data_IF_743059097396
#
_entry.id   IF_743059097396
#
_cell.length_a   1.000
_cell.length_b   1.000
_cell.length_c   1.000
_cell.angle_alpha   90.00
_cell.angle_beta   90.00
_cell.angle_gamma   90.00
#
_symmetry.space_group_name_H-M   'P 1'
#
loop_
_entity.id
_entity.type
_entity.pdbx_description
1 polymer ?
#
# COMPACT_ATOMS: atom_id res chain seq x y z
N UNK A 1 -7.15 7.74 21.79
CA UNK A 1 -5.86 8.35 20.48
C UNK A 1 -7.02 7.54 19.72
N UNK A 2 -6.70 8.65 18.37
CA UNK A 2 -7.25 8.16 17.13
C UNK A 2 -6.08 7.75 16.34
N UNK A 3 -5.61 6.42 16.34
CA UNK A 3 -4.73 5.63 15.71
C UNK A 3 -5.26 5.65 14.07
N UNK A 4 -3.82 6.62 13.40
CA UNK A 4 -3.90 6.95 12.24
C UNK A 4 -3.96 5.65 11.32
N UNK A 5 -4.97 5.15 9.90
CA UNK A 5 -5.08 4.01 9.52
C UNK A 5 -3.52 4.80 8.14
N UNK A 6 -3.25 3.66 7.65
CA UNK A 6 -2.34 3.63 6.66
C UNK A 6 -3.18 3.55 5.18
N UNK A 7 -2.85 4.28 4.23
CA UNK A 7 -3.34 3.94 2.85
C UNK A 7 -2.66 2.94 2.00
N UNK A 8 -3.03 1.31 1.83
CA UNK A 8 -2.42 0.87 0.49
C UNK A 8 -2.49 1.31 -1.07
N UNK A 9 -0.91 1.22 -1.00
CA UNK A 9 -0.95 1.27 -2.54
C UNK A 9 -0.07 0.22 -3.38
N UNK A 10 -0.71 -0.52 -4.61
CA UNK A 10 -0.95 -1.54 -5.14
C UNK A 10 -0.02 -0.69 -6.42
N UNK A 11 0.67 -1.02 -6.92
CA UNK A 11 1.80 -0.81 -8.12
C UNK A 11 3.07 -1.01 -8.57
N UNK A 12 2.89 -2.22 -9.33
CA UNK A 12 4.20 -2.14 -9.80
C UNK A 12 5.34 -1.85 -10.72
N UNK A 13 4.67 -0.57 -11.45
CA UNK A 13 5.49 0.55 -11.97
C UNK A 13 6.10 1.82 -11.05
N UNK A 14 7.55 1.44 -11.01
CA UNK A 14 8.03 2.51 -10.23
C UNK A 14 7.38 4.06 -10.41
N UNK A 15 7.61 4.37 -11.58
CA UNK A 15 7.33 5.59 -11.88
C UNK A 15 5.75 5.73 -11.66
N UNK A 16 4.90 5.20 -11.82
CA UNK A 16 3.43 5.47 -11.46
C UNK A 16 3.77 5.84 -9.88
N UNK A 17 3.82 4.47 -9.07
CA UNK A 17 4.09 4.75 -8.02
C UNK A 17 4.66 5.99 -7.25
N UNK A 18 5.77 6.42 -7.76
CA UNK A 18 6.12 7.65 -7.44
C UNK A 18 5.08 9.25 -7.67
N UNK A 19 4.72 9.23 -9.21
CA UNK A 19 3.64 10.15 -9.72
C UNK A 19 2.42 10.41 -8.34
N UNK A 20 1.51 8.93 -8.22
CA UNK A 20 0.96 8.69 -7.13
C UNK A 20 0.97 9.31 -5.72
N UNK A 21 2.03 8.88 -4.99
CA UNK A 21 2.90 9.48 -3.61
C UNK A 21 3.25 10.71 -4.15
N UNK A 22 3.45 11.89 -5.27
CA UNK A 22 3.65 13.27 -4.98
C UNK A 22 2.29 13.46 -4.60
N UNK A 23 1.45 13.26 -5.90
CA UNK A 23 -0.09 13.60 -5.56
C UNK A 23 -0.44 13.97 -3.88
N UNK A 24 0.01 12.89 -3.34
CA UNK A 24 -0.83 12.14 -1.92
C UNK A 24 0.12 13.24 -1.35
N UNK A 25 1.30 13.68 -1.74
CA UNK A 25 2.41 14.35 -0.88
C UNK A 25 1.65 15.91 -0.85
N UNK A 26 0.95 16.16 -1.75
CA UNK A 26 0.35 17.67 -1.65
C UNK A 26 -1.02 17.53 -1.00
N UNK A 27 -1.16 16.56 -0.41
CA UNK A 27 -2.51 16.63 0.63
C UNK A 27 -1.76 15.90 1.98
N UNK A 28 -0.51 16.29 2.16
CA UNK A 28 0.18 15.81 3.51
C UNK A 28 -0.28 14.46 4.27
N UNK A 29 -0.89 13.36 2.84
CA UNK A 29 -0.77 11.96 3.38
C UNK A 29 -0.25 10.97 2.89
N UNK A 30 0.98 11.54 1.76
CA UNK A 30 1.63 9.82 1.68
C UNK A 30 2.86 9.46 2.42
N UNK A 31 3.00 9.97 4.16
CA UNK A 31 3.93 9.32 5.09
C UNK A 31 2.81 8.68 5.80
N UNK A 32 1.97 8.38 4.67
CA UNK A 32 0.63 6.65 5.10
C UNK A 32 0.35 6.09 4.59
N UNK A 33 1.35 6.07 3.51
CA UNK A 33 1.25 4.88 2.07
C UNK A 33 2.12 3.94 2.47
N UNK A 34 1.42 3.27 2.34
CA UNK A 34 2.51 1.45 1.97
C UNK A 34 2.29 1.17 0.80
N UNK A 35 3.57 0.80 -0.20
CA UNK A 35 3.52 0.77 -1.31
C UNK A 35 3.81 -0.80 -1.35
N UNK A 36 2.95 -1.65 -2.14
CA UNK A 36 3.13 -2.92 -2.19
C UNK A 36 3.49 -2.77 -3.99
N UNK A 37 4.64 -3.49 -4.72
CA UNK A 37 5.06 -3.88 -5.86
C UNK A 37 4.32 -5.00 -6.59
N UNK A 38 3.75 -5.87 -5.71
CA UNK A 38 3.01 -6.99 -6.20
C UNK A 38 1.77 -7.59 -5.47
N UNK A 39 0.93 -8.60 -5.98
CA UNK A 39 -0.23 -8.96 -4.96
C UNK A 39 0.21 -10.03 -4.51
N UNK A 40 1.22 -10.86 -4.29
CA UNK A 40 1.91 -11.22 -2.99
C UNK A 40 2.30 -10.50 -2.11
N UNK A 41 3.08 -9.04 -2.34
CA UNK A 41 3.24 -8.21 -1.22
C UNK A 41 1.87 -7.61 -0.69
N UNK A 42 0.85 -7.44 -1.41
CA UNK A 42 0.25 -6.79 -1.00
C UNK A 42 -1.45 -8.01 -0.35
N UNK A 43 -1.01 -9.14 -0.39
CA UNK A 43 -1.74 -9.97 0.30
C UNK A 43 -0.89 -10.11 1.70
N UNK A 44 0.60 -10.68 1.67
CA UNK A 44 1.22 -10.49 3.14
C UNK A 44 0.92 -8.79 3.90
N UNK A 45 0.60 -7.84 3.27
CA UNK A 45 0.50 -6.97 3.69
C UNK A 45 -0.90 -7.23 4.74
N UNK A 46 -2.00 -7.46 3.76
CA UNK A 46 -3.17 -7.51 4.66
C UNK A 46 -3.50 -8.94 5.52
N UNK A 47 -2.65 -9.91 5.52
CA UNK A 47 -2.40 -10.95 6.65
C UNK A 47 -1.55 -10.59 7.43
N UNK A 48 -0.99 -9.35 7.02
CA UNK A 48 0.24 -9.86 8.32
C UNK A 48 0.96 -10.44 8.12
N UNK A 49 1.41 -11.17 7.13
CA UNK A 49 2.51 -12.30 6.59
C UNK A 49 3.68 -12.06 6.17
N UNK A 50 4.89 -12.24 5.92
CA UNK A 50 6.13 -11.92 5.42
C UNK A 50 6.75 -10.62 5.87
N UNK A 51 7.58 -10.08 5.31
CA UNK A 51 7.89 -8.63 5.81
C UNK A 51 7.34 -8.32 6.69
N UNK A 52 5.62 -7.98 6.77
CA UNK A 52 4.86 -7.42 7.37
C UNK A 52 4.00 -8.31 8.99
N UNK A 53 5.05 -9.00 9.33
CA UNK A 53 4.42 -10.00 10.25
C UNK A 53 4.63 -8.89 11.78
N UNK A 54 5.72 -8.68 11.49
CA UNK A 54 5.78 -7.21 12.54
C UNK A 54 4.69 -6.10 12.91
N UNK A 55 4.21 -5.86 11.74
CA UNK A 55 3.01 -4.42 11.35
C UNK A 55 2.11 -4.60 12.42
N UNK A 56 1.08 -3.23 13.02
CA UNK A 56 -0.12 -3.25 14.01
C UNK A 56 -0.87 -4.06 12.64
N UNK A 57 -1.86 -5.11 13.47
CA UNK A 57 -3.05 -5.36 12.93
C UNK A 57 -4.12 -4.43 13.20
N UNK A 58 -4.53 -4.67 11.64
CA UNK A 58 -5.62 -3.98 11.30
C UNK A 58 -5.44 -3.79 9.93
N UNK A 59 -6.66 -3.31 8.89
CA UNK A 59 -6.96 -3.27 7.68
C UNK A 59 -6.46 -1.50 6.95
N UNK A 60 -5.64 -1.37 6.46
CA UNK A 60 -5.97 0.23 5.58
C UNK A 60 -7.22 0.41 5.31
N UNK A 61 -6.90 1.70 5.54
CA UNK A 61 -8.26 2.73 5.34
C UNK A 61 -8.84 2.67 4.36
N UNK A 62 -8.09 2.43 3.24
CA UNK A 62 -8.20 1.83 1.55
C UNK A 62 -6.93 1.38 1.12
N UNK A 63 -7.53 0.85 -0.08
CA UNK A 63 -6.38 0.07 -0.57
C UNK A 63 -6.46 0.65 -2.50
N UNK A 64 -5.22 1.20 -2.95
CA UNK A 64 -5.12 1.55 -4.50
C UNK A 64 -4.75 0.50 -5.24
N UNK A 65 -5.31 -0.05 -6.02
CA UNK A 65 -4.81 -1.37 -6.30
C UNK A 65 -5.15 -1.20 -8.18
N UNK A 66 -4.01 -1.19 -8.68
CA UNK A 66 -3.63 -1.06 -10.01
C UNK A 66 -4.19 -2.60 -10.74
N UNK A 67 -4.83 -2.27 -11.64
CA UNK A 67 -5.40 -3.51 -12.47
C UNK A 67 -4.39 -4.54 -13.07
N UNK A 68 -3.45 -3.31 -14.08
CA UNK A 68 -2.42 -4.12 -14.66
C UNK A 68 -1.57 -4.55 -13.85
N UNK A 69 -1.35 -4.66 -12.60
CA UNK A 69 -0.40 -5.20 -11.70
C UNK A 69 -0.01 -6.66 -12.11
N UNK A 70 0.87 -7.46 -12.43
CA UNK A 70 1.37 -8.74 -12.47
C UNK A 70 1.12 -9.40 -10.74
N UNK A 71 0.89 -10.62 -11.12
CA UNK A 71 0.19 -11.73 -10.01
C UNK A 71 -0.41 -11.37 -9.17
N UNK A 72 -1.65 -11.87 -9.10
CA UNK A 72 -2.35 -13.03 -8.64
C UNK A 72 -3.39 -13.77 -9.61
N UNK A 73 -2.43 -14.82 -10.08
CA UNK A 73 -3.36 -16.11 -10.64
C UNK A 73 -4.57 -16.48 -9.99
#
# INVERSE_FOLDING_TARGET
MTTVKPILLAEDNPRDAELALAAMEEHHIADKVVVCHDGAEVLDYLYCRGVFAARQQGNPVVVFLDLKMPKVD
#
